data_IF_480082702411
#
_entry.id   IF_480082702411
#
_cell.length_a   1.000
_cell.length_b   1.000
_cell.length_c   1.000
_cell.angle_alpha   90.00
_cell.angle_beta   90.00
_cell.angle_gamma   90.00
#
_symmetry.space_group_name_H-M   'P 1'
#
loop_
_entity.id
_entity.type
_entity.pdbx_description
1 polymer ?
2 non-polymer ?
3 non-polymer ?
4 water ?
#
# COMPACT_ATOMS: atom_id res chain seq x y z
N UNK A 4 -1.83 -18.11 15.84
CA UNK A 4 -0.51 -17.49 16.14
C UNK A 4 0.02 -16.63 14.98
N UNK A 5 0.32 -17.23 13.83
CA UNK A 5 0.81 -16.46 12.65
C UNK A 5 -0.25 -15.62 11.92
N UNK A 6 -1.51 -16.01 12.07
CA UNK A 6 -2.63 -15.43 11.32
C UNK A 6 -3.13 -16.41 10.25
N UNK A 7 -2.38 -17.48 9.97
CA UNK A 7 -2.80 -18.46 8.94
C UNK A 7 -4.16 -19.10 9.27
N UNK A 8 -4.45 -19.23 10.56
CA UNK A 8 -5.70 -19.75 11.07
C UNK A 8 -6.93 -18.89 10.71
N UNK A 9 -6.72 -17.61 10.36
CA UNK A 9 -7.85 -16.76 9.94
C UNK A 9 -7.72 -16.39 8.46
N UNK A 10 -7.04 -17.23 7.68
CA UNK A 10 -6.94 -17.01 6.23
C UNK A 10 -8.30 -17.09 5.53
N UNK A 11 -9.24 -17.92 6.01
CA UNK A 11 -10.51 -18.15 5.27
C UNK A 11 -11.32 -16.90 4.87
N UNK A 12 -11.56 -15.97 5.81
CA UNK A 12 -12.34 -14.80 5.39
C UNK A 12 -11.68 -13.98 4.27
N UNK A 13 -10.34 -13.93 4.27
CA UNK A 13 -9.63 -13.22 3.21
C UNK A 13 -9.68 -13.98 1.90
N UNK A 14 -9.53 -15.30 1.97
CA UNK A 14 -9.54 -16.16 0.79
C UNK A 14 -10.94 -16.17 0.15
N UNK A 15 -11.98 -16.39 0.96
CA UNK A 15 -13.35 -16.40 0.45
C UNK A 15 -13.72 -15.06 -0.18
N UNK A 16 -13.38 -13.96 0.49
CA UNK A 16 -13.68 -12.65 -0.09
C UNK A 16 -13.00 -12.46 -1.46
N UNK A 17 -11.72 -12.84 -1.52
CA UNK A 17 -10.94 -12.71 -2.76
C UNK A 17 -11.55 -13.56 -3.89
N UNK A 18 -11.85 -14.81 -3.55
CA UNK A 18 -12.45 -15.70 -4.53
C UNK A 18 -13.77 -15.15 -5.04
N UNK A 19 -14.62 -14.73 -4.10
CA UNK A 19 -15.95 -14.22 -4.49
C UNK A 19 -15.85 -12.96 -5.32
N UNK A 20 -15.00 -12.00 -4.92
CA UNK A 20 -14.89 -10.75 -5.66
C UNK A 20 -14.35 -10.98 -7.08
N UNK A 21 -13.25 -11.74 -7.20
CA UNK A 21 -12.66 -12.01 -8.53
C UNK A 21 -13.61 -12.79 -9.45
N UNK A 22 -14.32 -13.75 -8.86
CA UNK A 22 -15.34 -14.55 -9.60
C UNK A 22 -16.41 -13.63 -10.16
N UNK A 23 -17.00 -12.85 -9.26
CA UNK A 23 -18.12 -11.96 -9.63
C UNK A 23 -17.76 -10.88 -10.60
N UNK A 25 -14.82 -10.40 -12.45
CA UNK A 25 -13.98 -10.75 -13.59
C UNK A 25 -14.30 -12.08 -14.25
N UNK A 26 -15.01 -13.00 -13.59
CA UNK A 26 -15.34 -14.27 -14.22
C UNK A 26 -14.13 -15.14 -14.60
N UNK A 27 -12.99 -14.91 -13.94
CA UNK A 27 -11.73 -15.57 -14.23
C UNK A 27 -11.56 -16.91 -13.49
N UNK A 28 -12.58 -17.39 -12.76
CA UNK A 28 -12.57 -18.66 -12.09
C UNK A 28 -11.34 -18.79 -11.17
N UNK A 29 -11.21 -17.91 -10.18
CA UNK A 29 -10.06 -17.99 -9.28
C UNK A 29 -10.11 -19.25 -8.43
N UNK A 30 -8.96 -19.92 -8.32
CA UNK A 30 -8.82 -21.14 -7.52
C UNK A 30 -7.71 -20.93 -6.50
N UNK A 31 -8.05 -20.80 -5.21
CA UNK A 31 -6.98 -20.62 -4.24
C UNK A 31 -6.21 -21.89 -3.95
N UNK A 32 -4.90 -21.72 -3.74
CA UNK A 32 -4.07 -22.75 -3.24
C UNK A 32 -4.05 -22.70 -1.72
N UNK A 33 -3.09 -23.41 -1.14
CA UNK A 33 -2.94 -23.45 0.31
C UNK A 33 -2.27 -22.19 0.82
N UNK A 34 -2.82 -21.61 1.91
CA UNK A 34 -2.12 -20.48 2.50
C UNK A 34 -0.76 -20.91 3.02
N UNK A 35 0.20 -20.01 2.98
CA UNK A 35 1.52 -20.26 3.51
C UNK A 35 2.05 -19.03 4.20
N UNK A 36 2.97 -19.24 5.14
CA UNK A 36 3.68 -18.14 5.78
C UNK A 36 4.78 -17.71 4.82
N UNK A 37 4.79 -16.44 4.40
CA UNK A 37 5.79 -15.92 3.51
C UNK A 37 7.18 -15.99 4.18
N UNK A 38 8.16 -16.50 3.47
CA UNK A 38 9.53 -16.52 3.97
C UNK A 38 10.39 -15.52 3.24
N UNK A 39 10.01 -15.09 2.06
CA UNK A 39 10.65 -14.00 1.33
C UNK A 39 10.13 -12.65 1.85
N UNK A 40 10.95 -11.61 1.68
CA UNK A 40 10.65 -10.25 2.18
C UNK A 40 9.89 -9.39 1.17
N UNK A 41 9.59 -9.94 -0.02
CA UNK A 41 8.87 -9.24 -1.04
C UNK A 41 7.85 -10.12 -1.75
N UNK A 42 6.83 -9.47 -2.28
CA UNK A 42 5.96 -9.99 -3.33
C UNK A 42 6.40 -9.25 -4.59
N UNK A 43 6.67 -9.97 -5.69
CA UNK A 43 7.14 -9.38 -6.93
C UNK A 43 6.09 -9.58 -7.98
N UNK A 44 5.75 -8.49 -8.64
CA UNK A 44 4.77 -8.58 -9.68
C UNK A 44 4.56 -7.30 -10.43
N UNK A 45 3.44 -7.27 -11.15
CA UNK A 45 3.26 -6.28 -12.23
C UNK A 45 2.19 -5.22 -11.96
N UNK A 46 1.12 -5.63 -11.26
CA UNK A 46 0.13 -4.73 -10.73
C UNK A 46 -0.15 -5.23 -9.31
N UNK A 47 -0.05 -4.36 -8.31
CA UNK A 47 -0.44 -4.71 -6.97
C UNK A 47 -1.44 -3.70 -6.44
N UNK A 48 -2.13 -4.11 -5.40
CA UNK A 48 -2.98 -3.19 -4.64
C UNK A 48 -2.82 -3.52 -3.18
N UNK A 49 -3.02 -2.52 -2.32
CA UNK A 49 -2.86 -2.71 -0.90
C UNK A 49 -3.83 -1.83 -0.16
N UNK A 50 -4.33 -2.33 0.97
CA UNK A 50 -5.30 -1.60 1.78
C UNK A 50 -5.11 -1.92 3.24
N UNK A 51 -5.00 -0.87 4.04
CA UNK A 51 -4.82 -1.08 5.48
C UNK A 51 -6.12 -1.35 6.20
N UNK A 52 -6.01 -2.09 7.31
CA UNK A 52 -7.15 -2.38 8.19
C UNK A 52 -6.72 -2.08 9.61
N UNK A 53 -7.70 -1.68 10.41
CA UNK A 53 -7.46 -1.34 11.83
C UNK A 53 -8.56 -1.98 12.71
N UNK A 54 -8.18 -2.31 13.93
CA UNK A 54 -9.14 -2.95 14.88
C UNK A 54 -8.40 -3.41 16.10
N UNK A 55 -8.73 -4.59 16.66
CA UNK A 55 -8.03 -5.09 17.85
C UNK A 55 -6.53 -5.28 17.61
N UNK A 56 -6.22 -5.61 16.36
CA UNK A 56 -4.93 -5.62 15.75
C UNK A 56 -5.04 -4.76 14.45
N UNK A 57 -3.93 -4.27 13.98
CA UNK A 57 -3.84 -3.47 12.76
C UNK A 57 -3.06 -4.25 11.76
N UNK A 58 -3.32 -4.02 10.51
CA UNK A 58 -2.69 -4.79 9.46
C UNK A 58 -3.01 -4.30 8.09
N UNK A 59 -2.93 -5.23 7.15
CA UNK A 59 -3.07 -4.86 5.76
C UNK A 59 -3.45 -6.09 4.91
N UNK A 60 -4.11 -5.80 3.80
CA UNK A 60 -4.41 -6.81 2.76
C UNK A 60 -3.79 -6.31 1.47
N UNK A 61 -3.02 -7.16 0.79
CA UNK A 61 -2.52 -6.81 -0.55
C UNK A 61 -2.82 -7.91 -1.54
N UNK A 62 -2.78 -7.52 -2.81
CA UNK A 62 -2.91 -8.46 -3.90
C UNK A 62 -1.85 -8.09 -4.95
N UNK A 63 -1.07 -9.06 -5.39
CA UNK A 63 -0.03 -8.89 -6.38
C UNK A 63 -0.40 -9.77 -7.57
N UNK A 64 -0.62 -9.12 -8.70
CA UNK A 64 -1.03 -9.79 -9.94
C UNK A 64 0.13 -9.91 -10.92
N UNK A 65 0.17 -11.04 -11.63
CA UNK A 65 0.95 -11.13 -12.86
C UNK A 65 0.31 -10.17 -13.90
N UNK A 66 1.10 -9.76 -14.88
CA UNK A 66 0.62 -8.84 -15.92
C UNK A 66 -0.60 -9.43 -16.64
N UNK A 67 -0.54 -10.69 -17.04
CA UNK A 67 -1.66 -11.30 -17.78
C UNK A 67 -2.95 -11.25 -16.96
N UNK A 68 -2.84 -11.56 -15.67
CA UNK A 68 -4.02 -11.60 -14.84
C UNK A 68 -4.60 -10.23 -14.65
N UNK A 69 -3.77 -9.22 -14.34
CA UNK A 69 -4.25 -7.85 -14.18
C UNK A 69 -4.93 -7.35 -15.44
N UNK A 70 -4.35 -7.65 -16.60
CA UNK A 70 -5.00 -7.26 -17.88
C UNK A 70 -6.35 -7.93 -18.05
N UNK A 71 -6.42 -9.23 -17.74
CA UNK A 71 -7.70 -9.97 -17.86
C UNK A 71 -8.80 -9.41 -16.94
N UNK A 72 -8.40 -9.01 -15.72
CA UNK A 72 -9.35 -8.42 -14.77
C UNK A 72 -9.88 -7.10 -15.31
N UNK A 73 -8.99 -6.25 -15.79
CA UNK A 73 -9.37 -4.95 -16.34
C UNK A 73 -10.30 -5.15 -17.56
N UNK A 74 -9.99 -6.10 -18.44
CA UNK A 74 -10.82 -6.37 -19.61
C UNK A 74 -12.19 -6.94 -19.21
N UNK A 75 -12.21 -7.85 -18.24
CA UNK A 75 -13.48 -8.43 -17.77
C UNK A 75 -14.40 -7.38 -17.15
N UNK A 77 -14.18 -3.80 -17.42
CA UNK A 77 -14.42 -2.63 -18.23
C UNK A 77 -14.48 -2.88 -19.73
N UNK A 78 -14.26 -4.12 -20.19
CA UNK A 78 -14.39 -4.51 -21.62
C UNK A 78 -13.07 -4.86 -22.31
N UNK A 79 -13.17 -5.79 -23.28
CA UNK A 79 -12.00 -6.33 -24.04
C UNK A 79 -11.09 -5.28 -24.67
N UNK A 80 -11.71 -4.19 -25.10
CA UNK A 80 -11.01 -3.05 -25.70
C UNK A 80 -10.67 -2.12 -24.54
N UNK A 81 -9.37 -1.97 -24.24
CA UNK A 81 -8.94 -1.16 -23.06
C UNK A 81 -8.72 0.29 -23.42
N UNK A 82 -9.53 1.16 -22.81
CA UNK A 82 -9.47 2.59 -23.09
C UNK A 82 -8.13 3.27 -22.73
N UNK A 83 -7.69 3.04 -21.50
CA UNK A 83 -6.47 3.70 -20.98
C UNK A 83 -6.02 2.74 -19.89
N UNK A 84 -4.96 1.96 -20.16
CA UNK A 84 -4.51 0.94 -19.23
C UNK A 84 -4.19 1.47 -17.82
N UNK A 85 -3.59 2.64 -17.68
CA UNK A 85 -3.26 3.17 -16.36
C UNK A 85 -4.55 3.53 -15.57
N UNK A 86 -5.41 4.33 -16.16
CA UNK A 86 -6.62 4.73 -15.49
C UNK A 86 -7.54 3.53 -15.20
N UNK A 87 -7.68 2.63 -16.18
CA UNK A 87 -8.59 1.51 -16.04
C UNK A 87 -8.07 0.49 -15.03
N UNK A 88 -6.75 0.32 -14.98
CA UNK A 88 -6.14 -0.54 -13.96
C UNK A 88 -6.38 0.02 -12.56
N UNK A 89 -6.12 1.31 -12.37
CA UNK A 89 -6.38 1.98 -11.11
C UNK A 89 -7.84 1.77 -10.70
N UNK A 90 -8.76 2.08 -11.61
CA UNK A 90 -10.17 1.99 -11.30
C UNK A 90 -10.68 0.57 -11.01
N UNK A 91 -10.31 -0.37 -11.88
CA UNK A 91 -10.81 -1.75 -11.78
C UNK A 91 -10.18 -2.48 -10.59
N UNK A 92 -8.85 -2.42 -10.49
CA UNK A 92 -8.17 -3.10 -9.39
C UNK A 92 -8.47 -2.40 -8.07
N UNK A 93 -8.60 -1.07 -8.11
CA UNK A 93 -8.98 -0.34 -6.91
C UNK A 93 -10.35 -0.76 -6.38
N UNK A 94 -11.31 -0.96 -7.29
CA UNK A 94 -12.63 -1.41 -6.85
C UNK A 94 -12.60 -2.84 -6.31
N UNK A 95 -11.90 -3.72 -7.02
CA UNK A 95 -11.70 -5.10 -6.54
C UNK A 95 -11.15 -5.07 -5.09
N UNK A 96 -10.17 -4.20 -4.86
CA UNK A 96 -9.53 -4.15 -3.53
C UNK A 96 -10.45 -3.62 -2.45
N UNK A 97 -11.23 -2.58 -2.79
CA UNK A 97 -12.26 -2.07 -1.87
C UNK A 97 -13.26 -3.16 -1.53
N UNK A 99 -12.80 -6.55 -1.73
CA UNK A 99 -12.16 -7.57 -0.91
C UNK A 99 -12.09 -7.07 0.56
N UNK A 100 -11.65 -5.83 0.75
CA UNK A 100 -11.61 -5.29 2.08
C UNK A 100 -13.00 -5.33 2.76
N UNK A 101 -14.01 -4.86 2.07
CA UNK A 101 -15.37 -4.83 2.65
C UNK A 101 -15.89 -6.22 2.99
N UNK A 102 -15.68 -7.16 2.08
CA UNK A 102 -16.17 -8.54 2.30
C UNK A 102 -15.39 -9.30 3.35
N UNK A 103 -14.08 -9.14 3.37
CA UNK A 103 -13.24 -9.83 4.36
C UNK A 103 -13.58 -9.28 5.74
N UNK A 104 -13.72 -7.96 5.84
CA UNK A 104 -14.05 -7.35 7.15
C UNK A 104 -15.47 -7.70 7.61
N UNK A 105 -16.41 -7.83 6.67
CA UNK A 105 -17.77 -8.27 7.03
C UNK A 105 -17.69 -9.69 7.61
N UNK A 106 -16.91 -10.57 6.98
CA UNK A 106 -16.71 -11.96 7.47
C UNK A 106 -16.05 -12.02 8.85
N UNK A 107 -15.02 -11.17 9.02
CA UNK A 107 -14.35 -11.06 10.31
C UNK A 107 -15.32 -10.54 11.39
N UNK A 108 -16.18 -9.59 11.06
CA UNK A 108 -17.17 -9.06 12.01
C UNK A 108 -18.11 -10.17 12.47
N UNK A 109 -18.46 -11.08 11.57
CA UNK A 109 -19.31 -12.23 11.95
C UNK A 109 -18.62 -13.24 12.88
N UNK A 111 -16.78 -12.00 15.31
CA UNK A 111 -16.61 -11.17 16.51
C UNK A 111 -15.45 -10.20 16.49
N UNK A 113 -14.29 -6.71 14.68
CA UNK A 113 -14.59 -5.54 13.87
C UNK A 113 -13.30 -4.84 13.44
N UNK A 114 -13.19 -4.64 12.11
CA UNK A 114 -12.09 -3.91 11.52
C UNK A 114 -12.61 -2.80 10.63
N UNK A 115 -11.94 -1.64 10.65
CA UNK A 115 -12.17 -0.57 9.70
C UNK A 115 -11.19 -0.75 8.55
N UNK A 116 -11.55 -0.19 7.41
CA UNK A 116 -10.74 -0.27 6.22
C UNK A 116 -10.36 1.11 5.70
N UNK A 117 -9.08 1.27 5.36
CA UNK A 117 -8.55 2.46 4.78
C UNK A 117 -8.84 2.50 3.28
N UNK A 118 -8.37 3.54 2.61
CA UNK A 118 -8.53 3.62 1.15
C UNK A 118 -7.38 2.82 0.50
N UNK A 119 -7.69 2.07 -0.57
CA UNK A 119 -6.61 1.33 -1.25
C UNK A 119 -5.66 2.23 -2.05
N UNK A 120 -4.52 1.62 -2.35
CA UNK A 120 -3.60 2.17 -3.35
C UNK A 120 -3.28 1.07 -4.35
N UNK A 121 -3.05 1.48 -5.61
CA UNK A 121 -2.71 0.60 -6.71
C UNK A 121 -1.32 0.94 -7.20
N UNK A 122 -0.49 -0.09 -7.32
CA UNK A 122 0.90 0.02 -7.72
C UNK A 122 1.09 -0.61 -9.09
N UNK A 124 4.01 -1.29 -12.45
CA UNK A 124 5.37 -1.31 -12.99
C UNK A 124 5.84 -2.75 -12.97
N UNK A 125 6.34 -3.24 -14.13
CA UNK A 125 6.69 -4.64 -14.21
C UNK A 125 7.79 -5.00 -13.21
N UNK A 126 7.56 -6.05 -12.44
CA UNK A 126 8.55 -6.52 -11.51
C UNK A 126 8.83 -5.64 -10.31
N UNK A 127 7.88 -4.76 -9.98
CA UNK A 127 7.98 -4.06 -8.69
C UNK A 127 7.87 -5.07 -7.57
N UNK A 128 8.25 -4.63 -6.37
CA UNK A 128 8.02 -5.39 -5.20
C UNK A 128 7.20 -4.62 -4.18
N UNK A 129 6.44 -5.36 -3.37
CA UNK A 129 5.71 -4.82 -2.24
C UNK A 129 6.07 -5.67 -1.03
N UNK A 130 6.34 -4.98 0.08
CA UNK A 130 6.74 -5.58 1.33
C UNK A 130 5.91 -5.03 2.48
N UNK A 131 5.32 -5.89 3.27
CA UNK A 131 4.57 -5.53 4.47
C UNK A 131 5.50 -5.24 5.62
N UNK A 132 5.30 -4.12 6.31
CA UNK A 132 6.14 -3.69 7.41
C UNK A 132 5.41 -4.06 8.69
N UNK A 133 5.83 -5.16 9.31
CA UNK A 133 5.16 -5.70 10.45
C UNK A 133 6.03 -6.62 11.22
N UNK A 134 5.73 -6.66 12.51
CA UNK A 134 6.36 -7.56 13.47
C UNK A 134 5.86 -9.02 13.33
N UNK A 135 4.73 -9.17 12.67
CA UNK A 135 4.06 -10.46 12.55
C UNK A 135 4.49 -11.17 11.29
N UNK A 136 4.12 -12.47 11.19
CA UNK A 136 4.28 -13.15 9.91
C UNK A 136 3.28 -12.57 8.88
N UNK A 137 3.62 -12.71 7.62
CA UNK A 137 2.79 -12.34 6.53
C UNK A 137 2.27 -13.65 5.93
N UNK A 138 0.96 -13.73 5.74
CA UNK A 138 0.31 -14.93 5.21
C UNK A 138 0.01 -14.65 3.72
N UNK A 139 0.38 -15.57 2.86
CA UNK A 139 0.17 -15.48 1.43
C UNK A 139 -0.71 -16.63 0.96
N UNK A 140 -1.59 -16.35 0.00
CA UNK A 140 -2.43 -17.35 -0.61
C UNK A 140 -2.29 -17.22 -2.12
N UNK A 141 -1.69 -18.21 -2.80
CA UNK A 141 -1.53 -18.11 -4.25
C UNK A 141 -2.82 -18.56 -4.93
N UNK A 142 -3.07 -18.00 -6.13
CA UNK A 142 -4.26 -18.34 -6.90
C UNK A 142 -3.90 -18.65 -8.33
N UNK A 143 -4.63 -19.61 -8.88
CA UNK A 143 -4.71 -19.83 -10.33
C UNK A 143 -6.00 -19.18 -10.81
N UNK A 144 -6.00 -18.74 -12.07
CA UNK A 144 -7.19 -18.26 -12.73
C UNK A 144 -7.16 -18.73 -14.18
N UNK A 145 -8.17 -18.39 -14.94
CA UNK A 145 -8.16 -18.70 -16.37
C UNK A 145 -7.12 -17.90 -17.16
N UNK A 146 -6.59 -16.82 -16.56
CA UNK A 146 -5.72 -15.89 -17.21
C UNK A 146 -4.54 -15.53 -16.33
N UNK A 147 -3.86 -16.53 -15.80
CA UNK A 147 -2.65 -16.24 -15.01
C UNK A 147 -2.91 -16.14 -13.53
N UNK A 148 -1.85 -15.87 -12.81
CA UNK A 148 -1.88 -15.96 -11.36
C UNK A 148 -1.87 -14.63 -10.63
N UNK A 149 -2.27 -14.70 -9.37
CA UNK A 149 -2.09 -13.60 -8.43
C UNK A 149 -1.95 -14.22 -7.05
N UNK A 150 -1.51 -13.40 -6.10
CA UNK A 150 -1.39 -13.82 -4.72
C UNK A 150 -1.99 -12.76 -3.81
N UNK A 151 -2.76 -13.17 -2.80
CA UNK A 151 -3.28 -12.30 -1.75
C UNK A 151 -2.39 -12.47 -0.54
N UNK A 152 -2.05 -11.36 0.13
CA UNK A 152 -1.26 -11.41 1.35
C UNK A 152 -1.95 -10.61 2.42
N UNK A 153 -1.79 -11.02 3.66
CA UNK A 153 -2.31 -10.22 4.74
C UNK A 153 -1.44 -10.36 5.97
N UNK A 154 -1.58 -9.39 6.87
CA UNK A 154 -0.90 -9.46 8.15
C UNK A 154 -1.75 -8.75 9.20
N UNK A 155 -1.53 -9.13 10.45
CA UNK A 155 -2.18 -8.48 11.61
C UNK A 155 -1.19 -8.41 12.74
N UNK A 156 -1.12 -7.29 13.43
CA UNK A 156 -0.22 -7.14 14.59
C UNK A 156 -0.87 -6.37 15.71
N UNK B 7 -2.98 24.81 2.44
CA UNK B 7 -3.97 23.76 2.84
C UNK B 7 -3.73 23.40 4.31
N UNK B 8 -4.63 23.80 5.18
CA UNK B 8 -4.48 23.60 6.61
C UNK B 8 -4.29 22.13 7.02
N UNK B 9 -5.08 21.24 6.41
CA UNK B 9 -5.05 19.83 6.77
C UNK B 9 -3.71 19.17 6.39
N UNK B 10 -2.94 19.78 5.48
CA UNK B 10 -1.60 19.25 5.13
C UNK B 10 -0.57 19.44 6.26
N UNK B 11 -0.76 20.43 7.12
CA UNK B 11 0.24 20.79 8.11
C UNK B 11 0.67 19.66 9.04
N UNK B 12 -0.24 18.83 9.56
CA UNK B 12 0.22 17.72 10.39
C UNK B 12 1.14 16.74 9.66
N UNK B 13 0.90 16.54 8.38
CA UNK B 13 1.69 15.62 7.58
C UNK B 13 3.06 16.22 7.30
N UNK B 14 3.15 17.52 7.07
CA UNK B 14 4.43 18.22 6.86
C UNK B 14 5.27 18.20 8.14
N UNK B 15 4.64 18.54 9.26
CA UNK B 15 5.29 18.53 10.56
C UNK B 15 5.87 17.15 10.85
N UNK B 16 5.07 16.12 10.64
CA UNK B 16 5.54 14.75 10.91
C UNK B 16 6.68 14.34 10.00
N UNK B 17 6.57 14.66 8.72
CA UNK B 17 7.60 14.31 7.76
C UNK B 17 8.92 14.96 8.08
N UNK B 18 8.89 16.27 8.30
CA UNK B 18 10.10 17.00 8.60
C UNK B 18 10.71 16.54 9.91
N UNK B 19 9.90 16.29 10.93
CA UNK B 19 10.41 15.88 12.22
C UNK B 19 11.04 14.49 12.16
N UNK B 20 10.36 13.55 11.52
CA UNK B 20 10.88 12.17 11.44
C UNK B 20 12.19 12.12 10.65
N UNK B 21 12.27 12.79 9.51
CA UNK B 21 13.49 12.70 8.75
C UNK B 21 14.67 13.38 9.46
N UNK B 22 14.40 14.49 10.16
CA UNK B 22 15.48 15.14 10.92
C UNK B 22 15.94 14.33 12.11
N UNK B 23 15.01 13.81 12.90
CA UNK B 23 15.35 13.09 14.13
C UNK B 23 15.88 11.67 13.89
N UNK B 25 16.88 10.32 10.42
CA UNK B 25 17.74 10.12 9.25
C UNK B 25 18.74 11.22 9.01
N UNK B 26 18.82 12.23 9.88
CA UNK B 26 19.78 13.30 9.70
C UNK B 26 19.54 14.14 8.44
N UNK B 27 18.28 14.18 7.97
CA UNK B 27 17.97 14.88 6.73
C UNK B 27 16.96 15.97 7.04
N UNK B 28 17.19 17.13 6.43
CA UNK B 28 16.33 18.29 6.60
C UNK B 28 15.56 18.55 5.32
N UNK B 29 14.31 18.04 5.24
CA UNK B 29 13.54 18.30 4.05
C UNK B 29 12.96 19.70 4.04
N UNK B 30 12.99 20.35 2.88
CA UNK B 30 12.49 21.72 2.74
C UNK B 30 11.09 21.58 2.11
N UNK B 31 10.02 21.85 2.89
CA UNK B 31 8.69 21.67 2.31
C UNK B 31 8.34 22.78 1.31
N UNK B 32 7.72 22.39 0.20
CA UNK B 32 7.10 23.33 -0.75
C UNK B 32 5.61 23.45 -0.44
N UNK B 33 4.89 24.14 -1.31
CA UNK B 33 3.46 24.39 -1.17
C UNK B 33 2.64 23.12 -1.47
N UNK B 34 1.75 22.72 -0.56
CA UNK B 34 0.86 21.60 -0.89
C UNK B 34 -0.04 21.92 -2.09
N UNK B 35 -0.37 20.93 -2.91
CA UNK B 35 -1.25 21.10 -4.07
C UNK B 35 -2.18 19.90 -4.24
N UNK B 36 -3.27 20.13 -4.95
CA UNK B 36 -4.23 19.08 -5.29
C UNK B 36 -3.68 18.39 -6.54
N UNK B 37 -3.56 17.07 -6.50
CA UNK B 37 -3.05 16.34 -7.65
C UNK B 37 -3.99 16.48 -8.88
N UNK B 38 -3.40 16.68 -10.03
CA UNK B 38 -4.12 16.67 -11.32
C UNK B 38 -3.89 15.35 -12.10
N UNK B 39 -2.86 14.58 -11.74
CA UNK B 39 -2.55 13.28 -12.37
C UNK B 39 -3.09 12.10 -11.53
N UNK B 40 -3.14 10.93 -12.15
CA UNK B 40 -3.68 9.70 -11.52
C UNK B 40 -2.60 8.82 -10.85
N UNK B 41 -1.34 9.26 -10.88
CA UNK B 41 -0.22 8.54 -10.32
C UNK B 41 0.84 9.47 -9.71
N UNK B 42 1.63 8.89 -8.81
CA UNK B 42 2.93 9.43 -8.39
C UNK B 42 3.96 8.41 -8.86
N UNK B 43 5.00 8.86 -9.56
CA UNK B 43 6.03 7.98 -10.08
C UNK B 43 7.31 8.16 -9.27
N UNK B 44 7.96 7.04 -8.97
CA UNK B 44 9.22 7.10 -8.29
C UNK B 44 9.88 5.76 -8.18
N UNK B 45 10.89 5.66 -7.31
CA UNK B 45 11.73 4.45 -7.22
C UNK B 45 11.53 3.67 -5.94
N UNK B 46 11.21 4.35 -4.84
CA UNK B 46 10.86 3.70 -3.59
C UNK B 46 9.69 4.48 -3.02
N UNK B 47 8.59 3.79 -2.72
CA UNK B 47 7.46 4.39 -2.07
C UNK B 47 7.11 3.62 -0.81
N UNK B 48 6.34 4.28 0.04
CA UNK B 48 5.70 3.60 1.16
C UNK B 48 4.30 4.16 1.31
N UNK B 49 3.41 3.34 1.85
CA UNK B 49 2.00 3.72 1.98
C UNK B 49 1.44 3.11 3.25
N UNK B 50 0.59 3.87 3.94
CA UNK B 50 -0.04 3.40 5.15
C UNK B 50 -1.44 3.97 5.28
N UNK B 51 -2.38 3.07 5.49
CA UNK B 51 -3.77 3.45 5.62
C UNK B 51 -4.10 4.04 6.99
N UNK B 52 -5.10 4.90 7.01
CA UNK B 52 -5.62 5.50 8.23
C UNK B 52 -7.15 5.41 8.23
N UNK B 53 -7.72 5.31 9.42
CA UNK B 53 -9.16 5.22 9.61
C UNK B 53 -9.58 6.05 10.83
N UNK B 54 -10.88 6.17 11.04
CA UNK B 54 -11.42 6.89 12.20
C UNK B 54 -12.18 8.11 11.76
N UNK B 55 -11.63 9.30 11.98
CA UNK B 55 -12.33 10.54 11.63
C UNK B 55 -12.76 10.51 10.15
N UNK B 56 -11.84 10.06 9.30
CA UNK B 56 -12.07 9.74 7.90
C UNK B 56 -11.26 8.50 7.60
N UNK B 57 -11.58 7.87 6.48
CA UNK B 57 -10.77 6.78 5.97
C UNK B 57 -9.85 7.37 4.92
N UNK B 58 -8.62 6.88 4.86
CA UNK B 58 -7.68 7.47 3.97
C UNK B 58 -6.35 6.78 3.98
N UNK B 59 -5.33 7.51 3.53
CA UNK B 59 -4.03 6.98 3.35
C UNK B 59 -2.99 8.07 3.30
N UNK B 60 -1.75 7.70 3.70
CA UNK B 60 -0.57 8.53 3.63
C UNK B 60 0.45 7.77 2.82
N UNK B 61 1.01 8.38 1.78
CA UNK B 61 2.11 7.79 1.05
C UNK B 61 3.28 8.72 0.94
N UNK B 62 4.44 8.12 0.67
CA UNK B 62 5.65 8.87 0.39
C UNK B 62 6.33 8.21 -0.81
N UNK B 63 6.70 9.01 -1.80
CA UNK B 63 7.38 8.51 -3.00
C UNK B 63 8.70 9.25 -3.14
N UNK B 64 9.76 8.46 -3.16
CA UNK B 64 11.12 8.95 -3.22
C UNK B 64 11.76 8.60 -4.57
N UNK B 65 12.64 9.49 -5.02
CA UNK B 65 13.61 9.14 -6.03
C UNK B 65 14.61 8.15 -5.37
N UNK B 66 15.31 7.33 -6.17
CA UNK B 66 16.26 6.37 -5.66
C UNK B 66 17.36 7.03 -4.78
N UNK B 67 17.87 8.15 -5.28
CA UNK B 67 18.93 8.86 -4.60
C UNK B 67 18.53 9.22 -3.16
N UNK B 68 17.31 9.75 -3.00
CA UNK B 68 16.86 10.17 -1.68
C UNK B 68 16.60 8.95 -0.79
N UNK B 69 15.96 7.92 -1.34
CA UNK B 69 15.71 6.71 -0.58
C UNK B 69 16.99 6.06 -0.07
N UNK B 70 18.02 6.00 -0.93
CA UNK B 70 19.31 5.44 -0.52
C UNK B 70 19.93 6.21 0.62
N UNK B 71 19.84 7.55 0.56
CA UNK B 71 20.39 8.40 1.61
C UNK B 71 19.65 8.20 2.93
N UNK B 72 18.33 8.04 2.87
CA UNK B 72 17.58 7.77 4.09
C UNK B 72 17.95 6.43 4.71
N UNK B 73 18.05 5.38 3.86
CA UNK B 73 18.36 4.06 4.35
C UNK B 73 19.78 4.02 4.92
N UNK B 74 20.74 4.64 4.22
CA UNK B 74 22.12 4.68 4.74
C UNK B 74 22.22 5.37 6.09
N UNK B 75 21.50 6.48 6.24
CA UNK B 75 21.52 7.21 7.49
C UNK B 75 20.96 6.41 8.64
N UNK B 77 20.76 3.06 8.81
CA UNK B 77 21.60 1.84 9.01
C UNK B 77 23.04 2.21 9.41
N UNK B 78 23.34 3.48 9.68
CA UNK B 78 24.72 3.88 10.07
C UNK B 78 25.76 3.58 9.01
N UNK B 79 25.36 3.76 7.75
CA UNK B 79 26.17 3.46 6.55
C UNK B 79 26.54 1.97 6.39
N UNK B 80 26.00 1.09 7.24
CA UNK B 80 26.28 -0.36 7.22
C UNK B 80 25.10 -1.09 6.54
N UNK B 81 24.89 -0.79 5.25
CA UNK B 81 23.84 -1.41 4.45
C UNK B 81 24.38 -2.78 4.10
N UNK B 82 23.69 -3.81 4.56
CA UNK B 82 24.09 -5.17 4.25
C UNK B 82 23.23 -5.84 3.22
N UNK B 83 22.00 -5.35 3.02
CA UNK B 83 21.09 -5.90 2.02
C UNK B 83 20.13 -4.77 1.70
N UNK B 84 20.27 -4.15 0.53
CA UNK B 84 19.48 -2.96 0.18
C UNK B 84 17.97 -3.22 0.22
N UNK B 85 17.53 -4.44 -0.11
CA UNK B 85 16.09 -4.72 -0.13
C UNK B 85 15.54 -4.77 1.30
N UNK B 86 16.14 -5.63 2.11
CA UNK B 86 15.72 -5.73 3.50
C UNK B 86 15.88 -4.40 4.25
N UNK B 87 17.00 -3.72 4.03
CA UNK B 87 17.31 -2.48 4.73
C UNK B 87 16.35 -1.36 4.32
N UNK B 88 15.98 -1.32 3.06
CA UNK B 88 15.01 -0.32 2.60
C UNK B 88 13.64 -0.58 3.23
N UNK B 89 13.21 -1.85 3.21
CA UNK B 89 11.98 -2.23 3.86
C UNK B 89 11.93 -1.78 5.31
N UNK B 90 12.99 -2.12 6.04
CA UNK B 90 13.03 -1.80 7.46
C UNK B 90 13.09 -0.29 7.75
N UNK B 91 14.02 0.41 7.08
CA UNK B 91 14.25 1.82 7.35
C UNK B 91 13.11 2.69 6.84
N UNK B 92 12.71 2.53 5.58
CA UNK B 92 11.57 3.30 5.08
C UNK B 92 10.29 2.88 5.81
N UNK B 93 10.16 1.61 6.14
CA UNK B 93 9.00 1.17 6.94
C UNK B 93 8.88 1.86 8.27
N UNK B 94 10.01 1.98 8.98
CA UNK B 94 10.03 2.66 10.29
C UNK B 94 9.71 4.14 10.12
N UNK B 95 10.33 4.79 9.13
CA UNK B 95 10.02 6.20 8.85
C UNK B 95 8.51 6.40 8.62
N UNK B 96 7.89 5.50 7.86
CA UNK B 96 6.48 5.59 7.53
C UNK B 96 5.61 5.37 8.76
N UNK B 97 5.94 4.36 9.55
CA UNK B 97 5.27 4.15 10.84
C UNK B 97 5.30 5.39 11.72
N UNK B 99 5.92 8.61 10.71
CA UNK B 99 5.14 9.70 10.08
C UNK B 99 3.64 9.51 10.37
N UNK B 100 3.17 8.28 10.23
CA UNK B 100 1.77 7.99 10.55
C UNK B 100 1.45 8.36 12.02
N UNK B 101 2.29 7.90 12.93
CA UNK B 101 2.05 8.15 14.34
C UNK B 101 2.09 9.62 14.70
N UNK B 102 3.09 10.32 14.21
CA UNK B 102 3.23 11.74 14.52
C UNK B 102 2.19 12.59 13.81
N UNK B 103 1.84 12.24 12.56
CA UNK B 103 0.78 12.98 11.85
C UNK B 103 -0.57 12.79 12.57
N UNK B 104 -0.84 11.57 12.98
CA UNK B 104 -2.11 11.31 13.66
C UNK B 104 -2.13 11.97 15.04
N UNK B 105 -1.00 12.06 15.73
CA UNK B 105 -0.95 12.80 17.02
C UNK B 105 -1.30 14.28 16.77
N UNK B 106 -0.76 14.87 15.70
CA UNK B 106 -1.02 16.30 15.35
C UNK B 106 -2.49 16.48 14.92
N UNK B 107 -3.04 15.50 14.19
CA UNK B 107 -4.45 15.52 13.81
C UNK B 107 -5.37 15.45 15.03
N UNK B 108 -5.00 14.65 16.02
CA UNK B 108 -5.78 14.50 17.26
C UNK B 108 -5.81 15.86 18.00
N UNK B 109 -4.72 16.63 17.89
CA UNK B 109 -4.65 17.98 18.48
C UNK B 109 -5.61 18.96 17.78
N UNK B 111 -8.61 17.95 16.76
CA UNK B 111 -9.92 17.30 16.97
C UNK B 111 -10.32 16.16 16.06
N UNK B 113 -9.45 12.17 15.37
CA UNK B 113 -8.80 10.97 15.84
C UNK B 113 -8.77 9.90 14.76
N UNK B 114 -7.55 9.46 14.47
CA UNK B 114 -7.28 8.44 13.46
C UNK B 114 -6.46 7.29 14.01
N UNK B 115 -6.80 6.09 13.53
CA UNK B 115 -6.01 4.89 13.74
C UNK B 115 -5.14 4.68 12.52
N UNK B 116 -4.02 4.00 12.69
CA UNK B 116 -3.10 3.68 11.59
C UNK B 116 -2.94 2.18 11.39
N UNK B 117 -2.94 1.80 10.11
CA UNK B 117 -2.66 0.44 9.67
C UNK B 117 -1.16 0.18 9.60
N UNK B 118 -0.75 -1.00 9.14
CA UNK B 118 0.66 -1.31 8.97
C UNK B 118 1.12 -0.79 7.59
N UNK B 119 2.34 -0.22 7.50
CA UNK B 119 2.79 0.26 6.20
C UNK B 119 3.20 -0.87 5.24
N UNK B 120 3.27 -0.50 3.97
CA UNK B 120 3.92 -1.32 2.94
C UNK B 120 4.96 -0.49 2.23
N UNK B 121 6.08 -1.11 1.84
CA UNK B 121 7.16 -0.45 1.09
C UNK B 121 7.20 -1.07 -0.31
N UNK B 122 7.27 -0.18 -1.29
CA UNK B 122 7.27 -0.51 -2.71
C UNK B 122 8.60 -0.16 -3.33
N UNK B 124 11.16 -0.63 -7.05
CA UNK B 124 11.15 -0.85 -8.48
C UNK B 124 11.28 0.51 -9.14
N UNK B 125 12.30 0.68 -9.99
CA UNK B 125 12.53 1.97 -10.58
C UNK B 125 11.35 2.40 -11.46
N UNK B 126 10.91 3.63 -11.28
CA UNK B 126 9.84 4.18 -12.09
C UNK B 126 8.50 3.53 -11.94
N UNK B 127 8.23 2.96 -10.77
CA UNK B 127 6.89 2.46 -10.51
C UNK B 127 5.96 3.63 -10.26
N UNK B 128 4.68 3.36 -10.28
CA UNK B 128 3.68 4.31 -9.89
C UNK B 128 2.82 3.82 -8.73
N UNK B 129 2.35 4.77 -7.95
CA UNK B 129 1.36 4.54 -6.90
C UNK B 129 0.20 5.50 -7.14
N UNK B 130 -1.01 4.96 -7.00
CA UNK B 130 -2.24 5.71 -7.17
C UNK B 130 -3.14 5.46 -5.96
N UNK B 131 -3.68 6.54 -5.41
CA UNK B 131 -4.68 6.46 -4.35
C UNK B 131 -6.06 6.29 -4.93
N UNK B 132 -6.81 5.33 -4.39
CA UNK B 132 -8.15 4.96 -4.85
C UNK B 132 -9.15 5.62 -3.92
N UNK B 133 -9.73 6.72 -4.38
CA UNK B 133 -10.66 7.54 -3.61
C UNK B 133 -11.38 8.48 -4.56
N UNK B 134 -12.59 8.87 -4.20
CA UNK B 134 -13.28 9.94 -4.96
C UNK B 134 -12.88 11.32 -4.45
N UNK B 135 -12.22 11.38 -3.28
CA UNK B 135 -11.73 12.68 -2.79
C UNK B 135 -10.53 13.17 -3.57
N UNK B 136 -10.23 14.48 -3.51
CA UNK B 136 -8.99 14.95 -4.06
C UNK B 136 -7.80 14.35 -3.26
N UNK B 137 -6.66 14.19 -3.93
CA UNK B 137 -5.43 13.74 -3.32
C UNK B 137 -4.54 15.00 -3.17
N UNK B 138 -4.00 15.20 -1.97
CA UNK B 138 -3.11 16.32 -1.68
C UNK B 138 -1.66 15.83 -1.72
N UNK B 139 -0.80 16.56 -2.42
CA UNK B 139 0.61 16.26 -2.51
C UNK B 139 1.41 17.39 -1.90
N UNK B 140 2.49 17.05 -1.22
CA UNK B 140 3.42 18.02 -0.63
C UNK B 140 4.80 17.67 -1.18
N UNK B 141 5.41 18.56 -1.97
CA UNK B 141 6.75 18.33 -2.48
C UNK B 141 7.78 18.74 -1.45
N UNK B 142 8.89 17.99 -1.40
CA UNK B 142 10.02 18.31 -0.56
C UNK B 142 11.31 18.25 -1.33
N UNK B 143 12.20 19.20 -1.03
CA UNK B 143 13.53 19.21 -1.54
C UNK B 143 14.48 18.78 -0.45
N UNK B 144 15.51 18.05 -0.85
CA UNK B 144 16.57 17.62 0.06
C UNK B 144 17.94 17.74 -0.62
N UNK B 145 18.98 17.55 0.17
CA UNK B 145 20.34 17.50 -0.35
C UNK B 145 20.59 16.28 -1.25
N UNK B 146 19.63 15.33 -1.24
CA UNK B 146 19.73 14.09 -1.98
C UNK B 146 18.58 13.89 -2.96
N UNK B 147 17.96 14.95 -3.41
CA UNK B 147 16.85 14.88 -4.35
C UNK B 147 15.50 14.99 -3.68
N UNK B 148 14.51 14.83 -4.52
CA UNK B 148 13.14 15.11 -4.21
C UNK B 148 12.38 13.94 -3.74
N UNK B 149 11.38 14.28 -2.92
CA UNK B 149 10.38 13.32 -2.61
C UNK B 149 9.05 14.05 -2.41
N UNK B 150 7.97 13.28 -2.41
CA UNK B 150 6.64 13.83 -2.26
C UNK B 150 5.86 13.00 -1.25
N UNK B 151 5.13 13.64 -0.35
CA UNK B 151 4.17 12.98 0.52
C UNK B 151 2.77 13.27 0.00
N UNK B 152 1.92 12.25 -0.08
CA UNK B 152 0.55 12.42 -0.54
C UNK B 152 -0.38 11.85 0.49
N UNK B 153 -1.57 12.41 0.58
CA UNK B 153 -2.58 11.85 1.44
C UNK B 153 -3.98 12.12 0.87
N UNK B 154 -4.90 11.31 1.31
CA UNK B 154 -6.30 11.49 0.96
C UNK B 154 -7.13 11.12 2.16
N UNK B 155 -8.37 11.65 2.18
CA UNK B 155 -9.30 11.42 3.24
C UNK B 155 -10.69 11.38 2.64
N UNK B 156 -11.50 10.43 3.04
CA UNK B 156 -12.89 10.35 2.53
C UNK B 156 -13.83 9.89 3.64
#
# INVERSE_FOLDING_TARGET
GXSSSGIEIAKPFVTATTNVLSTXAGIQPIPGQPYVKKNNVAKGDVSAVVGITGHKNGSISVTFTKQCAIAVVKAXLGDDIQDIIQDTKDAVGEVTNXISGQARAALSEXGXTFQGATPSVIXGDGHTISHVTKSPVIAIPFKTNHGEFTVEFCLE
GXSSSGIEIAKPFVTATTNVLSTXAGIQPIPGQPYVKKNNVAKGDVSAVVGITGHKNGSISVTFTKQCAIAVVKAXLGDDIQDIIQDTKDAVGEVTNXISGQARAALSEXGXTFQGATPSVIXGDGHTISHVTKSPVIAIPFKTNHGEFTVEFCLE
#
